data_IF_255576067865
#
_entry.id   IF_255576067865
#
_cell.length_a   1.000
_cell.length_b   1.000
_cell.length_c   1.000
_cell.angle_alpha   90.00
_cell.angle_beta   90.00
_cell.angle_gamma   90.00
#
_symmetry.space_group_name_H-M   'P 1'
#
loop_
_entity.id
_entity.type
_entity.pdbx_description
1 polymer ?
#
# COMPACT_ATOMS: atom_id res chain seq x y z
N UNK A 1 57.78 -0.59 -21.37
CA UNK A 1 57.01 -0.20 -23.18
C UNK A 1 55.60 -0.91 -23.23
N UNK A 2 54.70 -0.16 -23.29
CA UNK A 2 53.18 -0.57 -24.23
C UNK A 2 52.18 -0.31 -23.21
N UNK A 3 51.83 0.92 -23.60
CA UNK A 3 51.07 1.48 -24.31
C UNK A 3 49.59 1.84 -23.47
N UNK A 4 49.33 2.87 -22.97
CA UNK A 4 47.65 2.93 -22.43
C UNK A 4 46.72 3.16 -23.15
N UNK A 5 45.92 2.70 -23.52
CA UNK A 5 44.67 3.43 -24.37
C UNK A 5 44.03 3.82 -24.17
N UNK A 6 43.62 5.16 -23.88
CA UNK A 6 42.72 5.63 -23.26
C UNK A 6 41.32 5.56 -24.34
N UNK A 7 40.11 4.99 -23.71
CA UNK A 7 38.94 5.30 -25.04
C UNK A 7 37.71 5.74 -24.69
N UNK A 8 38.04 7.21 -24.12
CA UNK A 8 36.71 7.71 -23.85
C UNK A 8 35.72 8.28 -25.18
N UNK A 9 34.96 6.79 -24.90
CA UNK A 9 33.55 7.15 -25.98
C UNK A 9 32.20 7.66 -24.81
N UNK A 10 32.10 9.08 -25.25
CA UNK A 10 31.16 9.64 -24.60
C UNK A 10 29.35 9.52 -25.27
N UNK A 11 28.71 8.60 -24.64
CA UNK A 11 27.30 8.66 -24.96
C UNK A 11 26.46 9.91 -24.31
N UNK A 12 25.99 10.95 -25.56
CA UNK A 12 25.29 12.02 -24.61
C UNK A 12 23.99 11.25 -25.04
N UNK A 13 23.45 11.29 -23.87
CA UNK A 13 21.73 11.11 -24.08
C UNK A 13 21.64 12.41 -24.11
N UNK A 14 20.17 12.37 -25.41
CA UNK A 14 19.88 13.41 -25.61
C UNK A 14 18.12 13.22 -25.28
N UNK A 15 18.06 13.82 -23.81
CA UNK A 15 16.63 14.29 -23.61
C UNK A 15 15.99 14.99 -24.24
N UNK A 16 14.91 14.30 -24.58
CA UNK A 16 13.52 14.72 -25.54
C UNK A 16 12.75 15.43 -24.08
N UNK A 17 12.90 16.84 -23.92
CA UNK A 17 11.47 17.45 -22.71
C UNK A 17 10.30 17.64 -24.01
N UNK A 18 9.28 16.53 -23.32
CA UNK A 18 7.88 16.88 -24.35
C UNK A 18 7.28 18.03 -23.58
N UNK A 19 7.06 18.94 -23.85
CA UNK A 19 6.36 20.51 -23.32
C UNK A 19 4.56 19.57 -23.72
N UNK A 20 4.22 19.54 -22.82
CA UNK A 20 2.52 19.75 -23.54
C UNK A 20 1.87 21.01 -22.36
N UNK A 21 1.62 21.85 -23.60
CA UNK A 21 1.02 23.40 -22.73
C UNK A 21 -0.68 22.52 -22.80
N UNK A 22 -1.62 22.78 -22.50
CA UNK A 22 -2.79 22.91 -22.28
C UNK A 22 -3.67 24.13 -21.56
N UNK A 23 -3.44 24.84 -22.19
CA UNK A 23 -4.03 26.17 -22.28
C UNK A 23 -5.13 26.09 -22.93
N UNK A 24 -7.08 25.75 -22.39
CA UNK A 24 -8.12 26.01 -22.80
C UNK A 24 -9.06 26.33 -21.69
N UNK A 25 -8.88 27.75 -21.56
CA UNK A 25 -9.65 28.78 -20.90
C UNK A 25 -11.29 29.05 -21.94
N UNK A 26 -12.19 28.15 -21.69
CA UNK A 26 -13.61 28.78 -21.77
C UNK A 26 -14.54 29.31 -20.93
N UNK A 27 -14.68 30.77 -21.05
CA UNK A 27 -15.37 31.79 -20.04
C UNK A 27 -17.15 31.33 -20.99
N UNK A 28 -18.04 30.85 -20.22
CA UNK A 28 -19.31 30.85 -20.93
C UNK A 28 -20.11 31.91 -19.88
N UNK A 29 -20.16 32.53 -19.87
CA UNK A 29 -21.10 33.57 -19.46
C UNK A 29 -22.57 33.56 -19.97
N UNK A 30 -23.50 32.77 -19.26
CA UNK A 30 -24.84 32.48 -19.60
C UNK A 30 -25.89 33.14 -18.42
N UNK A 31 -26.29 34.21 -18.39
CA UNK A 31 -27.52 35.03 -18.17
C UNK A 31 -28.69 34.62 -18.55
N UNK A 32 -29.38 34.58 -17.13
CA UNK A 32 -30.69 34.60 -16.60
C UNK A 32 -31.97 34.18 -17.42
N UNK A 33 -32.72 33.44 -15.83
CA UNK A 33 -34.12 34.13 -15.98
C UNK A 33 -34.61 33.11 -15.04
N UNK A 34 -35.42 34.02 -14.08
CA UNK A 34 -36.11 33.49 -13.27
C UNK A 34 -37.57 33.51 -13.92
N UNK A 35 -38.60 33.01 -14.05
CA UNK A 35 -39.96 33.26 -13.19
C UNK A 35 -40.61 32.46 -12.69
N UNK A 36 -41.51 33.11 -11.41
CA UNK A 36 -42.62 32.80 -11.28
C UNK A 36 -43.12 30.95 -10.72
N UNK A 37 -43.50 31.58 -9.66
CA UNK A 37 -44.38 30.77 -8.53
C UNK A 37 -45.70 30.85 -8.48
N UNK A 38 -45.93 29.42 -9.55
CA UNK A 38 -46.97 28.88 -9.42
C UNK A 38 -47.20 27.65 -7.98
N UNK A 39 -48.16 28.46 -7.26
CA UNK A 39 -48.63 27.89 -5.40
C UNK A 39 -50.04 27.27 -6.61
N UNK A 40 -49.88 25.85 -6.48
CA UNK A 40 -50.78 24.77 -6.87
C UNK A 40 -50.67 23.68 -5.86
N UNK A 41 -51.61 24.15 -5.01
CA UNK A 41 -52.46 23.26 -3.78
C UNK A 41 -52.56 21.80 -4.50
N UNK A 42 -53.01 21.01 -3.70
CA UNK A 42 -53.97 19.91 -4.24
C UNK A 42 -53.15 18.73 -4.87
N UNK A 43 -52.45 18.09 -4.48
CA UNK A 43 -52.70 17.09 -5.09
C UNK A 43 -52.97 15.63 -4.23
N UNK A 44 -54.11 14.31 -4.58
CA UNK A 44 -54.55 13.20 -3.80
C UNK A 44 -52.93 12.33 -3.53
N UNK A 45 -53.28 11.92 -1.91
CA UNK A 45 -52.09 11.19 -1.63
C UNK A 45 -52.57 9.65 -2.16
N UNK A 46 -51.13 9.67 -3.01
CA UNK A 46 -51.20 8.43 -4.09
C UNK A 46 -50.65 7.58 -3.14
N UNK A 47 -50.80 6.57 -2.89
CA UNK A 47 -50.55 5.01 -2.73
C UNK A 47 -48.55 5.19 -2.98
N UNK A 48 -47.72 5.39 -2.33
CA UNK A 48 -46.55 4.97 -2.16
C UNK A 48 -46.55 3.42 -2.03
N UNK A 49 -46.59 3.18 -2.93
CA UNK A 49 -45.65 1.24 -3.20
C UNK A 49 -44.34 1.47 -2.69
N UNK A 50 -43.70 0.61 -1.70
CA UNK A 50 -42.33 1.00 -1.45
C UNK A 50 -41.69 0.93 -2.19
N UNK A 51 -40.52 2.08 -2.38
CA UNK A 51 -39.14 1.72 -3.09
C UNK A 51 -38.57 0.28 -2.85
N UNK A 52 -38.64 -0.61 -3.21
CA UNK A 52 -37.76 -1.66 -3.00
C UNK A 52 -36.24 -0.93 -3.44
N UNK A 53 -35.64 -0.72 -2.40
CA UNK A 53 -34.30 -0.25 -2.69
C UNK A 53 -33.84 -1.70 -3.75
N UNK A 54 -33.10 -1.10 -4.91
CA UNK A 54 -32.55 -2.13 -5.85
C UNK A 54 -31.18 -2.22 -4.86
N UNK A 55 -31.40 -3.49 -4.35
CA UNK A 55 -30.08 -4.29 -4.08
C UNK A 55 -28.89 -4.02 -5.03
N UNK A 56 -27.72 -2.84 -4.96
CA UNK A 56 -26.81 -2.88 -5.73
C UNK A 56 -26.33 -4.07 -5.16
N UNK A 57 -26.39 -5.14 -5.67
CA UNK A 57 -25.33 -6.23 -5.56
C UNK A 57 -23.71 -5.99 -6.00
N UNK A 58 -23.52 -5.57 -4.68
CA UNK A 58 -21.68 -4.66 -4.87
C UNK A 58 -21.07 -6.16 -4.72
N UNK A 59 -21.11 -6.62 -6.17
CA UNK A 59 -20.27 -7.96 -6.02
C UNK A 59 -18.69 -7.77 -5.24
N UNK A 60 -18.40 -8.10 -4.18
CA UNK A 60 -17.11 -7.58 -3.99
C UNK A 60 -16.09 -8.03 -4.47
N UNK A 61 -15.30 -6.94 -5.25
CA UNK A 61 -14.08 -6.86 -6.38
C UNK A 61 -13.03 -7.78 -5.59
N UNK A 62 -13.10 -9.15 -6.47
CA UNK A 62 -12.18 -9.79 -5.63
C UNK A 62 -11.61 -9.67 -4.18
N UNK A 63 -12.28 -10.91 -4.02
CA UNK A 63 -11.84 -11.34 -2.49
C UNK A 63 -10.67 -12.11 -2.47
N UNK A 64 -9.40 -11.48 -2.75
CA UNK A 64 -7.95 -11.94 -2.66
C UNK A 64 -8.24 -12.34 -1.07
N UNK A 65 -8.08 -14.01 -1.12
CA UNK A 65 -8.47 -14.80 0.18
C UNK A 65 -7.15 -14.08 1.04
N UNK A 66 -7.20 -13.76 2.15
CA UNK A 66 -5.97 -12.75 3.17
C UNK A 66 -5.26 -14.27 3.31
N UNK A 67 -4.32 -14.02 2.94
CA UNK A 67 -2.78 -14.87 2.75
C UNK A 67 -2.71 -15.10 4.96
N UNK A 68 -2.74 -16.56 5.49
CA UNK A 68 -2.84 -16.56 6.53
C UNK A 68 -2.13 -15.14 7.63
N UNK A 69 -2.70 -14.15 8.16
CA UNK A 69 -1.17 -13.56 9.17
C UNK A 69 -0.68 -14.80 10.17
N UNK A 70 0.55 -14.49 10.29
CA UNK A 70 0.88 -15.05 11.39
C UNK A 70 1.63 -14.19 12.34
N UNK A 71 1.53 -14.07 13.91
CA UNK A 71 2.27 -13.28 14.47
C UNK A 71 3.47 -13.57 15.14
N UNK A 72 4.39 -12.21 14.91
CA UNK A 72 5.81 -12.57 15.39
C UNK A 72 5.91 -12.07 17.01
N UNK A 73 6.58 -12.12 17.79
CA UNK A 73 6.58 -11.44 18.87
C UNK A 73 8.34 -11.51 18.79
N UNK A 74 8.78 -10.23 19.12
CA UNK A 74 10.33 -10.04 18.71
C UNK A 74 10.92 -8.95 20.08
N UNK A 75 12.10 -8.72 20.42
CA UNK A 75 12.69 -7.93 21.07
C UNK A 75 13.40 -6.90 20.51
N UNK A 76 13.49 -5.92 20.88
CA UNK A 76 14.54 -4.62 20.32
C UNK A 76 15.70 -5.07 20.64
N UNK A 77 16.45 -4.94 18.83
CA UNK A 77 17.38 -5.30 18.86
C UNK A 77 18.00 -6.40 18.40
N UNK A 78 17.13 -7.14 18.34
CA UNK A 78 16.69 -8.91 18.59
C UNK A 78 16.11 -8.90 16.89
N UNK A 79 16.94 -10.25 16.18
CA UNK A 79 15.98 -10.55 14.87
C UNK A 79 15.58 -12.47 14.55
N UNK A 80 14.80 -12.26 14.10
CA UNK A 80 14.05 -13.56 13.91
C UNK A 80 14.28 -14.23 12.25
N UNK A 81 14.33 -15.54 11.60
CA UNK A 81 14.51 -15.99 11.14
C UNK A 81 13.05 -16.29 10.89
N UNK A 82 12.60 -15.95 9.60
CA UNK A 82 11.37 -16.78 8.75
C UNK A 82 11.63 -17.41 7.44
N UNK A 83 11.16 -18.71 7.69
CA UNK A 83 10.98 -19.54 6.35
C UNK A 83 9.77 -19.08 5.73
N UNK A 84 9.88 -18.93 4.46
CA UNK A 84 8.86 -18.86 3.78
C UNK A 84 8.29 -19.75 2.53
N UNK A 85 6.67 -20.25 2.42
CA UNK A 85 6.61 -21.41 1.76
C UNK A 85 6.36 -21.06 0.27
N UNK A 86 7.04 -20.11 -0.26
CA UNK A 86 7.32 -19.90 -1.94
C UNK A 86 8.35 -18.78 -2.02
N UNK A 87 8.84 -18.44 -3.21
CA UNK A 87 10.20 -17.71 -4.13
C UNK A 87 9.01 -16.53 -3.66
N UNK A 88 10.29 -15.38 -2.58
CA UNK A 88 9.86 -13.89 -2.38
C UNK A 88 10.61 -13.45 -3.63
N UNK A 89 10.35 -11.95 -3.89
CA UNK A 89 11.08 -11.06 -4.51
C UNK A 89 10.87 -9.88 -3.57
N UNK A 90 9.43 -9.36 -3.22
CA UNK A 90 9.50 -8.21 -2.86
C UNK A 90 9.07 -8.18 -1.05
N UNK A 91 9.14 -7.36 -0.34
CA UNK A 91 8.13 -7.10 1.38
C UNK A 91 8.09 -5.38 1.22
N UNK A 92 7.30 -5.81 1.77
CA UNK A 92 6.46 -4.55 2.41
C UNK A 92 6.59 -4.14 3.74
N UNK A 93 7.06 -2.87 4.59
CA UNK A 93 7.04 -3.09 5.98
C UNK A 93 6.37 -2.04 6.01
N UNK A 94 5.05 -1.84 7.00
CA UNK A 94 3.99 -1.05 6.51
C UNK A 94 4.93 0.15 7.99
N UNK A 95 5.62 -0.01 8.90
CA UNK A 95 6.39 0.52 9.92
C UNK A 95 7.92 0.36 10.37
N UNK A 96 8.73 0.79 9.13
CA UNK A 96 10.25 0.26 9.44
C UNK A 96 10.96 0.67 10.71
N UNK A 97 10.69 1.74 11.21
CA UNK A 97 11.22 2.27 12.38
C UNK A 97 11.04 0.75 13.84
N UNK A 98 9.61 0.57 13.85
CA UNK A 98 9.45 -0.60 14.75
C UNK A 98 10.18 -1.72 14.35
N UNK A 99 10.04 -2.56 12.83
CA UNK A 99 10.71 -3.33 12.64
C UNK A 99 10.88 -3.61 11.03
N UNK A 100 11.95 -4.39 10.70
CA UNK A 100 12.35 -4.27 9.63
C UNK A 100 12.38 -5.56 8.69
N UNK A 101 12.23 -5.91 7.71
CA UNK A 101 12.92 -7.00 7.23
C UNK A 101 13.43 -6.79 6.01
N UNK A 102 14.80 -8.29 5.82
CA UNK A 102 15.28 -8.05 4.76
C UNK A 102 15.42 -9.54 3.96
N UNK A 103 15.11 -9.53 2.85
CA UNK A 103 14.69 -11.02 2.32
C UNK A 103 16.47 -11.56 1.71
N UNK A 104 17.12 -12.10 2.43
CA UNK A 104 18.13 -12.72 2.21
C UNK A 104 18.66 -14.46 1.16
N UNK A 105 17.49 -14.67 0.87
CA UNK A 105 16.86 -15.97 -0.30
C UNK A 105 15.82 -16.14 -0.32
N UNK A 106 15.44 -16.82 -1.37
CA UNK A 106 14.34 -16.08 -2.33
C UNK A 106 12.65 -17.21 -1.30
N UNK A 107 13.49 -17.68 -0.20
CA UNK A 107 12.83 -18.34 1.07
C UNK A 107 12.92 -17.98 2.00
N UNK A 108 13.69 -17.21 2.41
CA UNK A 108 14.36 -17.05 3.83
C UNK A 108 14.26 -15.26 3.86
N UNK A 109 13.76 -14.99 4.85
CA UNK A 109 13.72 -13.62 5.40
C UNK A 109 13.93 -13.15 6.88
N UNK A 110 15.06 -12.36 6.97
CA UNK A 110 15.01 -11.59 8.39
C UNK A 110 14.40 -10.05 8.72
N UNK A 111 13.58 -10.60 9.91
CA UNK A 111 12.82 -9.80 10.38
C UNK A 111 13.72 -8.94 11.72
N UNK A 112 14.13 -7.82 11.70
CA UNK A 112 14.99 -7.01 12.84
C UNK A 112 13.80 -6.12 13.40
N UNK A 113 13.73 -6.04 14.88
CA UNK A 113 13.13 -5.13 15.81
C UNK A 113 13.83 -4.33 16.20
N UNK A 114 13.67 -2.83 15.69
CA UNK A 114 14.02 -1.67 15.92
C UNK A 114 13.88 -1.15 17.46
N UNK A 115 12.56 -0.81 17.32
CA UNK A 115 11.82 0.14 18.68
C UNK A 115 10.18 -0.60 19.14
N UNK A 116 10.25 -0.12 20.09
CA UNK A 116 8.87 -0.89 20.69
C UNK A 116 7.51 -0.72 20.16
N UNK A 117 6.56 -1.52 19.47
CA UNK A 117 5.39 -1.46 18.89
C UNK A 117 5.22 -2.13 18.48
N UNK A 118 3.88 -1.73 17.40
CA UNK A 118 3.27 -3.13 16.49
C UNK A 118 3.28 -2.76 15.19
N UNK A 119 3.75 -3.71 13.91
CA UNK A 119 4.09 -2.68 12.60
C UNK A 119 3.42 -4.56 11.94
N UNK A 120 3.12 -4.39 10.88
CA UNK A 120 2.96 -5.66 9.75
C UNK A 120 4.05 -5.63 8.74
N UNK A 121 3.98 -6.88 7.93
CA UNK A 121 5.34 -7.12 7.40
C UNK A 121 4.72 -7.89 6.33
N UNK A 122 3.89 -7.90 4.59
CA UNK A 122 4.07 -8.53 3.95
C UNK A 122 4.89 -9.02 3.02
N UNK A 123 5.30 -9.82 2.28
CA UNK A 123 6.10 -10.64 1.56
C UNK A 123 5.15 -11.23 0.49
N UNK A 124 6.11 -10.80 -1.10
CA UNK A 124 5.63 -11.00 -2.25
C UNK A 124 6.10 -11.81 -3.54
N UNK A 125 5.55 -12.30 -3.85
CA UNK A 125 6.24 -13.13 -4.90
C UNK A 125 6.29 -12.36 -6.37
N UNK A 126 7.16 -12.90 -7.15
CA UNK A 126 7.60 -12.39 -8.39
C UNK A 126 5.96 -11.93 -9.61
N UNK A 127 5.11 -12.14 -9.22
CA UNK A 127 4.03 -12.16 -9.80
C UNK A 127 3.04 -11.08 -9.18
N UNK A 128 3.48 -10.75 -7.86
CA UNK A 128 2.76 -9.47 -7.21
C UNK A 128 1.97 -10.33 -6.73
N UNK A 129 1.81 -11.66 -5.98
CA UNK A 129 0.78 -12.39 -5.22
C UNK A 129 1.50 -12.23 -3.98
N UNK A 130 0.31 -12.38 -3.02
CA UNK A 130 0.96 -11.84 -1.46
C UNK A 130 1.36 -13.82 -0.80
N UNK A 131 2.49 -13.81 -0.72
CA UNK A 131 3.29 -15.17 -0.45
C UNK A 131 2.80 -15.57 1.41
N UNK A 132 2.78 -14.31 2.20
CA UNK A 132 2.82 -14.45 3.78
C UNK A 132 2.72 -13.05 3.91
N UNK A 133 1.84 -12.60 5.27
CA UNK A 133 2.18 -11.74 6.20
C UNK A 133 1.96 -11.94 7.52
N UNK A 134 2.68 -11.05 8.38
CA UNK A 134 3.41 -11.29 9.99
C UNK A 134 2.52 -9.88 10.50
N UNK A 135 2.11 -10.51 11.73
CA UNK A 135 1.88 -8.98 12.56
C UNK A 135 3.11 -9.06 13.52
N UNK A 136 4.05 -8.04 13.50
CA UNK A 136 5.07 -8.26 14.12
C UNK A 136 4.78 -7.22 15.61
N UNK A 137 5.38 -7.49 17.10
CA UNK A 137 5.15 -7.13 18.02
C UNK A 137 6.49 -6.99 18.95
N UNK A 138 6.96 -5.88 18.46
CA UNK A 138 8.50 -5.62 19.20
C UNK A 138 7.99 -5.02 20.46
N UNK A 139 8.93 -6.17 21.41
CA UNK A 139 8.66 -5.74 22.55
C UNK A 139 10.30 -5.39 23.48
N UNK A 140 10.32 -4.34 24.81
CA UNK A 140 11.51 -4.54 25.39
C UNK A 140 11.85 -5.60 26.19
N UNK A 141 12.90 -6.08 26.02
CA UNK A 141 13.63 -7.39 26.88
C UNK A 141 13.31 -7.04 28.33
N UNK A 142 12.56 -7.38 28.94
CA UNK A 142 12.68 -7.24 31.01
C UNK A 142 13.49 -8.50 31.42
N UNK A 143 13.99 -9.67 30.39
CA UNK A 143 14.87 -10.80 31.21
C UNK A 143 15.78 -10.45 31.66
N UNK A 144 16.45 -9.52 31.30
CA UNK A 144 17.94 -9.21 31.69
C UNK A 144 17.98 -7.98 33.01
N UNK A 145 16.62 -7.47 33.44
CA UNK A 145 16.33 -6.88 34.31
C UNK A 145 16.09 -8.08 35.42
N UNK A 146 15.25 -8.91 35.46
CA UNK A 146 15.01 -10.06 36.50
C UNK A 146 16.07 -11.02 37.23
N UNK A 147 17.63 -10.74 36.41
CA UNK A 147 18.13 -11.21 37.21
C UNK A 147 19.54 -10.54 37.27
N UNK A 148 19.53 -9.52 37.70
CA UNK A 148 20.19 -8.75 38.47
C UNK A 148 19.63 -8.03 39.75
N UNK A 149 18.43 -8.29 40.15
CA UNK A 149 18.13 -8.32 41.46
C UNK A 149 18.29 -9.43 42.35
#
# INVERSE_FOLDING_TARGET
MMNYGDDRTGMRIRGKRARSFWTGAVLMLGLIAAPDVVNAADAPVGDQAPMQAADLDVSPVGTIAPAKTRFLSLGVGKSAVIDLPRDVKDVLVADPKIANAVIRSAQRAYIIGGQVGQTNVVFFAADGQQVAAYDIAVKRDLNGMRTAL
#
